data_IF_660079757090
#
_entry.id   IF_660079757090
#
_cell.length_a   1.000
_cell.length_b   1.000
_cell.length_c   1.000
_cell.angle_alpha   90.00
_cell.angle_beta   90.00
_cell.angle_gamma   90.00
#
_symmetry.space_group_name_H-M   'P 1'
#
loop_
_entity.id
_entity.type
_entity.pdbx_description
1 polymer ?
#
# COMPACT_ATOMS: atom_id res chain seq x y z
N UNK A 1 10.75 12.14 14.08
CA UNK A 1 10.15 12.25 13.10
C UNK A 1 8.68 12.60 13.10
N UNK A 2 7.35 11.60 12.87
CA UNK A 2 6.38 11.92 12.98
C UNK A 2 5.82 12.23 14.53
N UNK A 3 6.12 11.13 15.08
CA UNK A 3 5.69 11.28 16.70
C UNK A 3 6.12 12.64 18.18
N UNK A 4 7.64 12.62 16.81
CA UNK A 4 8.49 14.19 17.73
C UNK A 4 7.83 15.17 17.50
N UNK A 5 7.05 15.48 16.16
CA UNK A 5 6.45 16.51 15.75
C UNK A 5 7.36 17.52 14.84
N UNK A 6 8.32 16.24 13.68
CA UNK A 6 9.61 17.03 13.07
C UNK A 6 8.83 17.35 11.80
N UNK A 7 7.78 16.25 11.25
CA UNK A 7 7.18 15.82 10.58
C UNK A 7 5.44 15.98 10.66
N UNK A 8 4.53 16.64 9.73
CA UNK A 8 3.35 17.49 10.38
C UNK A 8 2.36 15.82 9.58
N UNK A 9 2.66 14.77 8.85
CA UNK A 9 1.91 14.10 8.17
C UNK A 9 3.18 12.78 7.72
N UNK A 10 2.40 11.81 7.86
CA UNK A 10 3.38 9.95 7.05
C UNK A 10 2.41 9.64 6.52
N UNK A 11 2.98 9.31 4.76
CA UNK A 11 1.99 8.32 4.16
C UNK A 11 3.12 7.22 3.71
N UNK A 12 2.50 6.03 4.39
CA UNK A 12 3.79 4.91 3.95
C UNK A 12 2.87 3.09 4.00
N UNK A 13 3.55 2.69 2.79
CA UNK A 13 3.39 1.44 3.02
C UNK A 13 2.85 0.48 4.78
N UNK A 14 3.77 0.50 5.44
CA UNK A 14 3.82 0.42 6.34
C UNK A 14 3.83 1.37 7.84
N UNK A 15 2.46 1.02 8.21
CA UNK A 15 2.41 1.66 9.84
C UNK A 15 3.25 2.11 10.28
N UNK A 16 3.24 3.04 11.03
CA UNK A 16 4.97 3.57 11.37
C UNK A 16 4.47 3.00 13.08
N UNK A 17 5.39 2.73 13.54
CA UNK A 17 6.04 1.72 14.58
C UNK A 17 5.43 2.95 16.02
N UNK A 18 5.09 4.38 16.17
CA UNK A 18 4.66 4.69 17.02
C UNK A 18 3.12 4.72 16.99
N UNK A 19 2.68 4.29 15.97
CA UNK A 19 0.99 3.85 15.72
C UNK A 19 1.01 2.52 16.37
N UNK A 20 1.43 1.57 15.72
CA UNK A 20 1.63 -0.03 16.04
C UNK A 20 1.93 -0.30 17.69
N UNK A 21 2.60 0.65 18.58
CA UNK A 21 2.63 1.04 19.51
C UNK A 21 1.47 1.26 20.30
N UNK A 22 0.80 2.17 19.43
CA UNK A 22 -0.81 2.81 20.50
C UNK A 22 -0.13 4.06 20.83
N UNK A 23 0.75 4.77 20.36
CA UNK A 23 1.00 6.06 20.78
C UNK A 23 -0.30 7.03 20.80
N UNK A 24 -0.62 7.91 21.68
CA UNK A 24 -1.26 9.27 21.45
C UNK A 24 -1.13 10.15 20.95
N UNK A 25 -0.15 10.33 20.13
CA UNK A 25 0.44 11.36 19.62
C UNK A 25 0.16 11.21 17.76
N UNK A 26 -0.23 9.97 17.63
CA UNK A 26 -0.58 9.52 15.97
C UNK A 26 -1.53 9.08 16.60
N UNK A 27 -2.01 8.95 15.05
CA UNK A 27 -3.59 8.60 14.39
C UNK A 27 -3.51 8.39 12.85
N UNK A 28 -4.88 7.77 12.55
CA UNK A 28 -4.93 7.83 10.75
C UNK A 28 -5.81 9.39 10.81
N UNK A 29 -5.18 9.74 9.52
CA UNK A 29 -5.51 11.09 9.31
C UNK A 29 -6.93 10.85 8.85
N UNK A 30 -8.14 9.75 8.38
CA UNK A 30 -9.10 9.32 8.16
C UNK A 30 -9.56 8.10 9.41
N UNK A 31 -10.05 8.36 10.06
CA UNK A 31 -10.61 7.38 11.29
C UNK A 31 -11.68 6.09 10.33
N UNK A 32 -12.80 6.90 9.42
CA UNK A 32 -13.42 5.98 8.83
C UNK A 32 -12.89 5.22 7.33
N UNK A 33 -11.46 5.43 7.17
CA UNK A 33 -10.55 4.79 6.03
C UNK A 33 -10.86 4.30 5.26
N UNK A 34 -11.56 3.22 5.90
CA UNK A 34 -12.54 2.06 4.72
C UNK A 34 -13.53 2.84 3.81
N UNK A 35 -14.16 3.43 4.27
CA UNK A 35 -15.86 4.62 4.05
C UNK A 35 -15.18 5.19 2.57
N UNK A 36 -13.85 5.72 3.55
CA UNK A 36 -13.41 7.02 1.76
C UNK A 36 -12.76 6.44 1.26
N UNK A 37 -12.03 4.90 1.37
CA UNK A 37 -11.37 4.60 0.38
C UNK A 37 -12.05 3.88 -0.76
N UNK A 38 -13.42 3.51 -0.18
CA UNK A 38 -14.69 3.05 -1.10
C UNK A 38 -14.95 3.85 -1.94
N UNK A 39 -15.63 5.05 -1.19
CA UNK A 39 -16.00 5.73 -1.63
C UNK A 39 -14.55 7.12 -2.93
N UNK A 40 -13.63 6.65 -2.81
CA UNK A 40 -12.64 7.26 -3.71
C UNK A 40 -12.66 6.55 -4.85
N UNK A 41 -13.00 5.29 -4.78
CA UNK A 41 -12.65 4.78 -5.82
C UNK A 41 -13.84 4.12 -6.77
N UNK A 42 -15.33 4.03 -5.56
CA UNK A 42 -16.38 4.67 -6.44
C UNK A 42 -16.68 5.81 -7.66
N UNK A 43 -15.98 6.86 -6.88
CA UNK A 43 -15.58 7.97 -8.05
C UNK A 43 -14.77 8.34 -8.81
N UNK A 44 -13.70 7.65 -9.02
CA UNK A 44 -12.16 7.72 -9.59
C UNK A 44 -11.76 6.21 -10.32
N UNK A 45 -12.85 5.45 -9.72
CA UNK A 45 -12.17 3.82 -10.34
C UNK A 45 -10.63 3.57 -10.35
N UNK A 46 -10.18 4.21 -9.37
CA UNK A 46 -8.44 4.18 -9.53
C UNK A 46 -8.41 3.35 -8.04
N UNK A 47 -7.70 2.25 -7.86
CA UNK A 47 -7.26 1.29 -7.24
C UNK A 47 -5.59 1.33 -6.79
N UNK A 48 -5.53 1.88 -5.62
CA UNK A 48 -3.53 1.71 -5.90
C UNK A 48 -3.64 0.44 -6.19
N UNK A 49 -2.07 0.58 -6.93
CA UNK A 49 -1.62 -0.84 -7.19
C UNK A 49 -0.71 -1.23 -6.03
N UNK A 50 -0.70 -2.46 -5.32
CA UNK A 50 -0.14 -2.77 -4.41
C UNK A 50 1.39 -3.71 -5.03
N UNK A 51 1.84 -4.59 -4.64
CA UNK A 51 3.80 -5.16 -5.26
C UNK A 51 3.11 -5.68 -6.36
N UNK A 52 3.89 -5.34 -7.18
CA UNK A 52 4.09 -5.64 -8.84
C UNK A 52 5.54 -7.03 -8.98
N UNK A 53 4.94 -8.11 -9.66
CA UNK A 53 6.03 -8.64 -9.86
C UNK A 53 6.14 -8.80 -11.66
N UNK A 54 7.62 -7.88 -11.78
CA UNK A 54 7.79 -8.26 -12.89
C UNK A 54 8.55 -9.19 -14.08
N UNK A 55 8.29 -10.02 -15.15
CA UNK A 55 9.13 -11.37 -15.98
C UNK A 55 9.62 -10.14 -17.14
N UNK A 56 10.80 -10.13 -17.19
CA UNK A 56 11.73 -10.17 -18.30
C UNK A 56 10.96 -10.76 -19.72
N UNK A 57 10.33 -10.02 -20.90
CA UNK A 57 9.82 -10.85 -21.59
C UNK A 57 10.47 -11.77 -22.27
N UNK A 58 11.85 -11.87 -23.06
CA UNK A 58 12.47 -13.37 -23.06
C UNK A 58 12.62 -14.49 -22.44
N UNK A 59 12.58 -14.28 -21.33
CA UNK A 59 12.39 -15.06 -20.35
C UNK A 59 10.83 -15.82 -20.00
N UNK A 60 10.17 -14.65 -20.01
CA UNK A 60 8.84 -15.21 -20.44
C UNK A 60 8.44 -16.15 -21.94
N UNK A 61 8.73 -15.92 -23.30
CA UNK A 61 8.62 -16.42 -24.51
C UNK A 61 9.45 -17.58 -24.32
N UNK A 62 10.82 -17.87 -23.94
CA UNK A 62 11.33 -19.05 -23.63
C UNK A 62 10.60 -20.39 -22.68
N UNK A 63 9.98 -19.27 -21.04
CA UNK A 63 9.36 -20.56 -20.39
C UNK A 63 8.32 -20.08 -20.61
N UNK A 64 6.95 -19.77 -20.96
CA UNK A 64 5.70 -19.42 -20.22
C UNK A 64 4.88 -19.92 -19.27
N UNK A 65 5.74 -21.16 -18.91
CA UNK A 65 4.80 -21.93 -17.64
C UNK A 65 5.71 -20.53 -16.08
N UNK A 66 6.77 -20.10 -16.20
CA UNK A 66 7.08 -18.97 -15.17
C UNK A 66 6.15 -18.30 -14.44
N UNK A 67 4.82 -17.63 -15.48
CA UNK A 67 3.95 -16.89 -14.86
C UNK A 67 3.07 -17.65 -14.13
N UNK A 68 2.68 -18.90 -14.36
CA UNK A 68 1.81 -19.81 -13.81
C UNK A 68 2.57 -20.20 -11.85
N UNK A 69 3.71 -20.84 -12.47
CA UNK A 69 4.13 -21.03 -10.97
C UNK A 69 4.42 -19.98 -9.85
N UNK A 70 5.00 -18.27 -10.61
CA UNK A 70 4.99 -17.52 -9.59
C UNK A 70 3.89 -17.15 -8.86
N UNK A 71 2.60 -17.46 -9.90
CA UNK A 71 1.28 -17.25 -9.37
C UNK A 71 0.87 -18.01 -8.46
N UNK A 72 1.03 -19.30 -8.74
CA UNK A 72 0.50 -20.63 -7.89
C UNK A 72 1.48 -20.65 -6.91
#
# INVERSE_FOLDING_TARGET
MLEKGDIDALYSAIAPEPYLRGSRKVKTLFENYVEVEKEYFRKTKIFPIMHLVVIRRELYERHPWIAINLYK
#
